data_IF_528624662820
#
_entry.id   IF_528624662820
#
_cell.length_a   1.000
_cell.length_b   1.000
_cell.length_c   1.000
_cell.angle_alpha   90.00
_cell.angle_beta   90.00
_cell.angle_gamma   90.00
#
_symmetry.space_group_name_H-M   'P 1'
#
loop_
_entity.id
_entity.type
_entity.pdbx_description
1 polymer ?
#
# COMPACT_ATOMS: atom_id res chain seq x y z
N UNK A 1 -7.83 -23.45 -26.62
CA UNK A 1 -8.27 -24.29 -25.34
C UNK A 1 -8.23 -23.59 -24.18
N UNK A 2 -9.22 -23.28 -23.84
CA UNK A 2 -9.65 -22.58 -22.32
C UNK A 2 -9.04 -22.62 -20.65
N UNK A 3 -8.23 -24.88 -20.86
CA UNK A 3 -7.19 -24.83 -19.90
C UNK A 3 -6.17 -24.08 -20.14
N UNK A 4 -5.48 -23.56 -21.49
CA UNK A 4 -4.41 -22.46 -21.29
C UNK A 4 -4.78 -21.05 -20.97
N UNK A 5 -5.96 -20.98 -20.78
CA UNK A 5 -5.80 -19.10 -20.57
C UNK A 5 -5.39 -19.11 -18.41
N UNK A 6 -4.34 -19.23 -18.70
CA UNK A 6 -3.93 -18.97 -16.84
C UNK A 6 -3.49 -17.43 -16.88
N UNK A 7 -4.02 -16.47 -16.11
CA UNK A 7 -4.36 -15.18 -15.17
C UNK A 7 -3.57 -15.52 -14.00
N UNK A 8 -3.99 -14.06 -13.83
CA UNK A 8 -3.41 -13.88 -11.82
C UNK A 8 -4.62 -14.41 -10.80
N UNK A 9 -5.49 -13.90 -11.26
CA UNK A 9 -6.88 -14.60 -10.74
C UNK A 9 -6.83 -16.03 -10.61
N UNK A 10 -6.58 -17.07 -11.61
CA UNK A 10 -6.33 -18.19 -11.63
C UNK A 10 -5.28 -18.62 -10.51
N UNK A 11 -4.10 -18.06 -10.96
CA UNK A 11 -2.86 -18.06 -10.27
C UNK A 11 -3.30 -17.84 -9.27
N UNK A 12 -3.75 -17.07 -8.13
CA UNK A 12 -3.69 -16.42 -6.88
C UNK A 12 -4.94 -17.56 -6.34
N UNK A 13 -6.04 -18.39 -6.67
CA UNK A 13 -6.51 -18.71 -6.35
C UNK A 13 -5.91 -20.42 -5.69
N UNK A 14 -5.02 -20.71 -6.92
CA UNK A 14 -4.20 -21.74 -6.74
C UNK A 14 -3.28 -21.62 -5.67
N UNK A 15 -2.36 -21.13 -5.17
CA UNK A 15 -1.32 -20.35 -4.71
C UNK A 15 -2.25 -20.68 -2.87
N UNK A 16 -3.45 -20.07 -2.58
CA UNK A 16 -3.97 -20.23 -1.25
C UNK A 16 -4.13 -21.47 -0.96
N UNK A 17 -4.16 -22.13 -1.88
CA UNK A 17 -4.08 -24.01 -1.30
C UNK A 17 -3.08 -24.73 -1.36
N UNK A 18 -2.03 -24.07 -1.03
CA UNK A 18 -0.36 -24.15 -0.98
C UNK A 18 0.19 -23.91 0.48
N UNK A 19 -0.67 -23.27 1.53
CA UNK A 19 -0.44 -22.63 2.86
C UNK A 19 1.38 -21.85 2.32
N UNK A 20 0.91 -20.81 1.70
CA UNK A 20 2.36 -19.44 1.73
C UNK A 20 2.00 -18.64 2.94
N UNK A 21 3.73 -18.03 3.21
CA UNK A 21 3.45 -16.95 4.50
C UNK A 21 3.12 -15.86 4.07
N UNK A 22 3.35 -15.47 2.53
CA UNK A 22 3.33 -14.18 1.92
C UNK A 22 3.61 -14.62 0.01
N UNK A 23 2.50 -13.28 0.00
CA UNK A 23 1.54 -14.07 -1.38
C UNK A 23 2.48 -12.54 -2.44
N UNK A 24 3.18 -12.68 -3.27
CA UNK A 24 3.19 -11.13 -3.91
C UNK A 24 2.59 -11.05 -5.37
N UNK A 25 1.56 -10.40 -5.25
CA UNK A 25 1.15 -10.19 -6.76
C UNK A 25 1.42 -8.95 -7.81
N UNK A 26 2.00 -9.17 -8.76
CA UNK A 26 2.96 -8.39 -9.22
C UNK A 26 2.51 -6.96 -9.57
N UNK A 27 1.35 -6.48 -10.74
CA UNK A 27 0.77 -5.44 -10.43
C UNK A 27 -0.57 -5.85 -10.54
N UNK A 28 -1.85 -4.93 -9.74
CA UNK A 28 -2.96 -4.91 -9.56
C UNK A 28 -3.76 -4.03 -11.14
N UNK A 29 -4.18 -5.17 -12.13
CA UNK A 29 -4.70 -4.24 -13.40
C UNK A 29 -6.38 -4.64 -13.31
N UNK A 30 -6.56 -5.69 -13.14
CA UNK A 30 -8.26 -6.18 -13.37
C UNK A 30 -9.22 -6.01 -11.78
N UNK A 31 -9.94 -6.35 -12.01
CA UNK A 31 -11.25 -6.05 -11.08
C UNK A 31 -11.50 -7.62 -10.34
N UNK A 32 -10.71 -8.52 -10.99
CA UNK A 32 -10.61 -9.66 -10.22
C UNK A 32 -9.49 -9.48 -9.49
N UNK A 33 -8.21 -9.36 -9.86
CA UNK A 33 -6.91 -9.31 -9.01
C UNK A 33 -7.01 -8.40 -7.89
N UNK A 34 -7.86 -6.82 -7.54
CA UNK A 34 -7.86 -6.04 -6.95
C UNK A 34 -8.48 -6.75 -5.55
N UNK A 35 -9.64 -7.56 -5.81
CA UNK A 35 -11.06 -7.84 -4.64
C UNK A 35 -10.38 -9.13 -4.28
N UNK A 36 -9.63 -10.42 -5.30
CA UNK A 36 -9.26 -11.40 -5.08
C UNK A 36 -8.05 -11.33 -4.11
N UNK A 37 -6.73 -10.21 -4.09
CA UNK A 37 -5.82 -10.37 -3.64
C UNK A 37 -5.90 -9.15 -2.52
N UNK A 38 -6.98 -8.47 -2.58
CA UNK A 38 -7.38 -7.74 -1.14
C UNK A 38 -8.03 -8.78 0.23
N UNK A 39 -9.08 -10.39 -0.64
CA UNK A 39 -9.94 -11.28 0.24
C UNK A 39 -8.72 -11.98 0.86
N UNK A 40 -7.48 -12.50 0.05
CA UNK A 40 -6.46 -12.97 0.31
C UNK A 40 -5.70 -12.59 1.34
N UNK A 41 -5.56 -11.42 1.23
CA UNK A 41 -4.70 -10.35 2.64
C UNK A 41 -5.83 -10.39 3.90
N UNK A 42 -6.82 -10.98 3.78
CA UNK A 42 -8.04 -10.96 5.06
C UNK A 42 -8.07 -12.82 5.62
N UNK A 43 -7.56 -13.95 5.08
CA UNK A 43 -7.52 -14.74 5.13
C UNK A 43 -6.25 -15.72 5.93
N UNK A 44 -5.36 -14.66 6.52
CA UNK A 44 -4.21 -14.52 7.58
C UNK A 44 -2.64 -14.87 6.53
N UNK A 45 -2.63 -14.60 5.22
CA UNK A 45 -1.56 -14.75 4.09
C UNK A 45 -1.36 -12.77 3.92
N UNK A 46 0.18 -12.72 4.36
CA UNK A 46 0.75 -11.59 3.75
C UNK A 46 0.53 -11.36 2.33
N UNK A 47 0.00 -10.03 1.86
CA UNK A 47 -0.36 -10.08 0.45
C UNK A 47 0.41 -8.38 0.14
N UNK A 48 1.58 -9.07 -0.93
CA UNK A 48 2.27 -7.34 -1.27
C UNK A 48 1.95 -7.19 -2.45
N UNK A 49 1.33 -6.35 -3.58
CA UNK A 49 1.38 -5.62 -4.79
C UNK A 49 1.97 -4.60 -4.86
N UNK A 50 1.92 -4.22 -5.89
CA UNK A 50 1.77 -2.74 -6.98
C UNK A 50 0.88 -2.17 -7.73
N UNK A 51 0.43 -1.41 -7.84
CA UNK A 51 -0.41 -0.68 -8.51
C UNK A 51 -0.69 0.97 -9.10
N UNK A 52 -0.69 0.79 -9.95
CA UNK A 52 -0.60 2.46 -10.88
C UNK A 52 -1.48 3.57 -10.02
N UNK A 53 -0.69 4.98 -9.34
CA UNK A 53 -1.57 5.44 -8.71
C UNK A 53 -0.88 6.87 -8.56
N UNK A 54 -1.69 7.42 -8.41
CA UNK A 54 -0.88 9.15 -8.44
C UNK A 54 -0.11 9.62 -7.08
N UNK A 55 -0.64 8.89 -5.52
CA UNK A 55 -0.52 9.18 -4.56
C UNK A 55 -0.86 7.87 -3.25
N UNK A 56 -0.37 7.54 -1.96
CA UNK A 56 -1.08 6.80 -1.39
C UNK A 56 -2.56 6.70 -1.17
N UNK A 57 -3.31 8.24 -1.42
CA UNK A 57 -4.84 8.41 -0.95
C UNK A 57 -5.28 8.10 -2.45
N UNK A 58 -4.88 8.35 -3.61
CA UNK A 58 -5.37 7.49 -4.61
C UNK A 58 -5.49 6.23 -4.88
N UNK A 59 -4.44 5.66 -4.38
CA UNK A 59 -4.38 4.07 -4.21
C UNK A 59 -5.61 3.11 -4.02
N UNK A 60 -6.50 4.09 -2.45
CA UNK A 60 -7.27 3.16 -2.02
C UNK A 60 -8.39 3.39 -3.40
N UNK A 61 -8.85 4.49 -3.48
CA UNK A 61 -9.51 4.84 -4.72
C UNK A 61 -9.64 4.19 -5.89
N UNK A 62 -8.11 3.85 -6.26
CA UNK A 62 -7.94 2.83 -7.81
C UNK A 62 -8.39 1.83 -7.50
N UNK A 63 -8.20 1.13 -6.32
CA UNK A 63 -8.33 -0.39 -5.71
C UNK A 63 -10.07 -0.58 -6.28
N UNK A 64 -10.48 0.01 -5.07
CA UNK A 64 -12.34 0.35 -5.08
C UNK A 64 -12.71 0.75 -6.65
N UNK A 65 -12.01 1.34 -7.24
CA UNK A 65 -12.71 1.35 -8.62
C UNK A 65 -12.37 0.30 -9.79
N UNK A 66 -11.01 -0.46 -9.48
CA UNK A 66 -11.01 -1.85 -10.32
C UNK A 66 -12.01 -2.78 -9.84
N UNK A 67 -12.26 -2.92 -8.34
CA UNK A 67 -12.69 -4.07 -7.82
C UNK A 67 -14.45 -3.50 -8.72
N UNK A 68 -15.22 -2.50 -8.52
CA UNK A 68 -16.58 -2.13 -8.86
C UNK A 68 -16.51 -2.76 -10.14
N UNK A 69 -15.69 -2.78 -10.88
CA UNK A 69 -15.84 -3.34 -12.35
C UNK A 69 -16.32 -4.33 -12.88
N UNK A 70 -16.57 -5.49 -11.76
CA UNK A 70 -16.70 -6.62 -11.40
C UNK A 70 -17.97 -7.19 -10.05
N UNK A 71 -17.76 -5.97 -9.49
CA UNK A 71 -18.70 -6.72 -8.26
C UNK A 71 -19.18 -5.35 -8.01
N UNK A 72 -20.84 -5.57 -7.43
CA UNK A 72 -21.44 -4.51 -7.12
C UNK A 72 -21.77 -4.65 -5.96
N UNK A 73 -20.79 -3.88 -4.94
CA UNK A 73 -21.10 -3.89 -3.75
C UNK A 73 -20.91 -2.05 -3.40
N UNK A 74 -20.92 -1.57 -2.85
CA UNK A 74 -21.10 -0.08 -2.30
C UNK A 74 -19.55 0.27 -1.95
N UNK A 75 -19.31 1.34 -2.53
CA UNK A 75 -18.37 2.16 -2.72
C UNK A 75 -17.47 1.91 -1.16
N UNK A 76 -18.72 2.26 0.13
CA UNK A 76 -17.92 2.28 1.39
C UNK A 76 -17.29 0.73 1.79
N UNK A 77 -18.07 -0.03 1.55
CA UNK A 77 -17.82 -1.40 1.79
C UNK A 77 -16.74 -2.34 0.89
N UNK A 78 -16.20 -0.86 -0.15
CA UNK A 78 -15.21 -1.82 -0.91
C UNK A 78 -13.78 -1.29 -0.15
N UNK A 79 -14.26 0.50 -0.19
CA UNK A 79 -13.10 1.05 0.43
C UNK A 79 -12.49 0.43 1.79
N UNK A 80 -13.58 0.16 2.53
CA UNK A 80 -13.12 -0.48 4.27
C UNK A 80 -12.42 -2.11 3.58
N UNK A 81 -12.71 -2.58 3.13
CA UNK A 81 -11.78 -3.94 2.32
C UNK A 81 -10.51 -3.73 2.01
N UNK A 82 -10.22 -2.60 1.42
CA UNK A 82 -9.19 -2.15 0.97
C UNK A 82 -8.37 -1.56 1.51
N UNK A 83 -8.75 -0.85 2.89
CA UNK A 83 -8.19 -0.08 3.68
C UNK A 83 -7.62 -1.40 4.91
N UNK A 84 -8.71 -2.44 5.18
CA UNK A 84 -8.07 -3.54 6.04
C UNK A 84 -7.31 -4.49 5.35
N UNK A 85 -7.52 -4.98 3.87
CA UNK A 85 -6.17 -5.30 3.50
C UNK A 85 -5.06 -4.77 3.40
N UNK A 86 -4.67 -3.66 2.98
CA UNK A 86 -3.66 -2.77 2.86
C UNK A 86 -3.63 -1.70 3.98
N UNK A 87 -3.23 -2.17 5.08
CA UNK A 87 -3.12 -1.15 6.29
C UNK A 87 -1.92 -0.40 5.90
N UNK A 88 -0.63 -0.68 4.92
CA UNK A 88 0.95 0.22 4.91
C UNK A 88 0.96 0.40 3.28
N UNK A 89 0.40 1.75 3.10
CA UNK A 89 1.05 2.02 1.59
C UNK A 89 2.64 2.80 1.33
N UNK A 90 3.07 3.01 0.53
CA UNK A 90 4.07 3.02 0.00
C UNK A 90 4.39 4.10 -1.29
N UNK A 91 4.49 5.20 -1.88
CA UNK A 91 3.86 5.55 -2.73
C UNK A 91 5.39 6.21 -3.27
N UNK A 92 5.74 5.78 -4.62
CA UNK A 92 6.97 6.16 -5.22
C UNK A 92 6.61 6.88 -6.84
N UNK A 93 7.59 7.45 -6.66
CA UNK A 93 7.50 8.90 -7.91
C UNK A 93 8.82 8.92 -8.76
N UNK A 94 9.08 8.88 -9.70
CA UNK A 94 9.97 9.57 -10.56
C UNK A 94 10.25 10.96 -10.32
N UNK A 95 10.86 11.62 -9.97
CA UNK A 95 11.31 13.03 -9.87
C UNK A 95 11.91 13.70 -11.31
N UNK A 96 12.09 14.95 -11.61
CA UNK A 96 12.31 16.03 -12.49
C UNK A 96 13.78 15.58 -12.90
N UNK A 97 14.78 15.26 -11.67
CA UNK A 97 16.21 14.61 -12.13
C UNK A 97 16.27 13.34 -12.25
N UNK A 98 15.58 12.53 -12.78
CA UNK A 98 15.07 11.39 -13.04
C UNK A 98 15.00 10.06 -11.81
N UNK A 99 15.27 10.77 -10.49
CA UNK A 99 15.76 9.86 -9.45
C UNK A 99 14.17 9.49 -9.04
N UNK A 100 14.57 8.16 -8.59
CA UNK A 100 13.18 7.57 -8.16
C UNK A 100 13.04 7.73 -6.35
N UNK A 101 11.99 8.54 -5.83
CA UNK A 101 11.87 8.44 -4.41
C UNK A 101 10.90 8.02 -3.58
N UNK A 102 10.86 7.73 -2.61
CA UNK A 102 9.38 7.48 -2.15
C UNK A 102 8.91 8.41 -1.56
N UNK A 103 7.86 8.61 -2.13
CA UNK A 103 7.21 10.37 -1.57
C UNK A 103 6.42 10.29 -0.35
N UNK A 104 5.81 8.72 -0.08
CA UNK A 104 4.51 9.37 0.94
C UNK A 104 4.49 7.55 1.38
N UNK A 105 5.03 7.32 3.21
CA UNK A 105 4.33 6.08 3.14
C UNK A 105 3.34 6.25 4.58
N UNK A 106 1.97 5.86 3.88
CA UNK A 106 1.50 6.06 4.83
C UNK A 106 0.74 4.69 5.77
N UNK A 107 0.24 4.62 6.76
CA UNK A 107 -0.98 3.60 7.01
C UNK A 107 -2.47 4.31 7.32
N UNK A 108 -3.26 3.87 6.03
CA UNK A 108 -4.65 3.28 6.47
C UNK A 108 -5.06 3.10 7.63
N UNK A 109 -5.93 3.84 8.30
CA UNK A 109 -7.12 3.63 9.61
C UNK A 109 -8.40 2.75 8.89
N UNK A 110 -9.22 3.65 8.21
CA UNK A 110 -10.77 3.11 8.19
C UNK A 110 -10.93 3.86 6.93
N UNK A 111 -12.18 3.83 6.51
CA UNK A 111 -13.30 4.62 5.89
C UNK A 111 -14.45 5.08 6.66
N UNK A 112 -15.29 6.46 7.14
CA UNK A 112 -16.22 6.51 7.36
C UNK A 112 -16.73 7.76 6.39
N UNK A 113 -17.80 7.60 6.98
CA UNK A 113 -18.63 8.71 6.16
C UNK A 113 -17.79 9.88 5.15
N UNK A 114 -17.43 8.66 3.86
CA UNK A 114 -17.07 8.92 2.36
C UNK A 114 -15.93 9.09 2.83
N UNK A 115 -14.85 9.20 3.66
CA UNK A 115 -13.50 9.85 3.83
C UNK A 115 -12.62 8.79 4.19
N UNK A 116 -11.30 8.82 3.39
CA UNK A 116 -10.78 7.95 4.21
C UNK A 116 -9.85 8.36 5.21
N UNK A 117 -9.74 7.71 6.34
CA UNK A 117 -8.72 8.23 7.52
C UNK A 117 -7.25 7.22 7.24
N UNK A 118 -6.34 7.67 7.61
CA UNK A 118 -4.98 7.58 7.41
C UNK A 118 -4.18 8.59 8.29
N UNK A 119 -3.01 7.95 7.83
CA UNK A 119 -1.84 8.61 8.96
C UNK A 119 -0.58 8.86 7.98
N UNK A 120 -0.12 10.00 8.20
CA UNK A 120 1.19 9.94 6.98
C UNK A 120 2.27 9.52 8.09
N UNK A 121 3.21 8.57 7.98
CA UNK A 121 4.41 8.08 8.78
C UNK A 121 5.33 8.46 8.15
N UNK A 122 5.94 8.94 6.89
CA UNK A 122 7.29 9.22 6.26
C UNK A 122 6.57 10.02 5.15
N UNK A 123 7.36 11.14 4.77
CA UNK A 123 6.93 11.77 3.72
C UNK A 123 8.65 12.24 3.15
N UNK A 124 8.87 12.78 1.75
CA UNK A 124 10.27 13.30 1.03
C UNK A 124 9.48 14.24 0.77
N UNK A 125 10.01 15.26 1.51
CA UNK A 125 9.94 17.19 1.14
C UNK A 125 11.28 17.29 0.50
N UNK A 126 10.77 18.03 -0.85
CA UNK A 126 11.43 18.40 -1.92
C UNK A 126 11.50 19.92 -1.41
N UNK A 127 13.09 20.06 -1.05
CA UNK A 127 13.03 21.38 -0.06
C UNK A 127 13.26 22.09 -1.99
N UNK A 128 14.10 22.15 -2.99
CA UNK A 128 14.48 22.97 -3.77
C UNK A 128 14.61 21.95 -5.26
N UNK A 129 14.46 22.89 -6.80
CA UNK A 129 15.70 22.00 -7.74
C UNK A 129 15.82 22.96 -8.66
N UNK A 130 17.62 22.25 -8.81
CA UNK A 130 18.53 23.61 -8.74
C UNK A 130 18.40 23.16 -10.15
N UNK A 131 18.76 23.83 -11.32
CA UNK A 131 19.51 23.72 -12.64
C UNK A 131 20.42 23.78 -12.30
N UNK A 132 21.62 22.94 -13.04
CA UNK A 132 23.12 22.99 -13.09
C UNK A 132 23.65 23.75 -14.19
N UNK A 133 24.70 23.89 -14.70
CA UNK A 133 25.01 24.82 -15.76
C UNK A 133 25.07 24.12 -16.85
N UNK A 134 25.28 22.81 -16.74
CA UNK A 134 24.87 21.58 -17.85
C UNK A 134 23.82 21.77 -19.05
N UNK A 135 22.56 22.21 -17.77
CA UNK A 135 21.10 22.62 -17.74
C UNK A 135 20.21 21.14 -17.52
N UNK A 136 20.80 20.34 -16.42
CA UNK A 136 20.61 19.21 -15.82
C UNK A 136 19.95 19.88 -14.54
N UNK A 137 17.97 19.23 -14.45
CA UNK A 137 17.56 19.54 -13.03
C UNK A 137 18.16 18.73 -12.02
N UNK A 138 18.90 19.00 -10.76
CA UNK A 138 18.88 18.39 -9.47
C UNK A 138 17.89 18.19 -8.40
N UNK A 139 17.41 17.20 -8.38
CA UNK A 139 15.98 17.70 -6.97
C UNK A 139 16.90 17.62 -5.41
N UNK A 140 16.62 18.55 -4.60
CA UNK A 140 17.29 18.47 -3.65
C UNK A 140 16.24 18.09 -2.21
N UNK A 141 15.89 17.47 -1.78
CA UNK A 141 15.05 17.08 -0.73
C UNK A 141 15.53 16.02 0.54
N UNK A 142 14.96 15.66 1.24
CA UNK A 142 15.12 14.77 2.03
C UNK A 142 13.68 14.15 2.83
N UNK A 143 14.09 12.99 3.60
CA UNK A 143 13.26 12.15 4.12
C UNK A 143 13.16 12.53 5.55
N UNK A 144 11.31 13.07 5.63
CA UNK A 144 11.56 13.13 6.90
C UNK A 144 10.15 12.33 7.63
N UNK A 145 10.15 11.87 8.96
CA UNK A 145 9.44 10.77 9.72
C UNK A 145 8.29 12.06 10.57
N UNK A 146 6.94 11.37 10.22
CA UNK A 146 5.97 12.56 9.77
C UNK A 146 5.28 11.89 11.47
N UNK A 147 5.20 10.77 11.57
CA UNK A 147 4.44 10.16 12.93
C UNK A 147 5.06 8.82 13.45
N UNK A 148 4.48 7.90 13.86
CA UNK A 148 4.36 6.46 14.17
C UNK A 148 3.24 5.77 13.63
N UNK A 149 3.50 4.30 13.61
CA UNK A 149 2.14 3.80 13.16
C UNK A 149 1.14 3.20 14.40
N UNK A 150 -0.07 3.08 14.24
CA UNK A 150 -1.00 2.85 14.82
C UNK A 150 -0.86 2.20 16.10
N UNK A 151 -1.56 2.56 17.54
CA UNK A 151 -1.84 1.07 18.67
C UNK A 151 -2.57 0.11 18.15
N UNK A 152 -3.94 -0.16 17.12
CA UNK A 152 -4.24 -0.83 15.95
C UNK A 152 -3.44 -1.78 15.24
N UNK A 153 -2.29 -1.26 14.30
CA UNK A 153 -1.51 -1.73 13.88
C UNK A 153 0.02 -2.27 14.38
N UNK A 154 0.17 -1.64 15.74
CA UNK A 154 1.09 -2.43 16.31
C UNK A 154 0.18 -3.63 17.06
N UNK A 155 -1.06 -3.68 17.56
CA UNK A 155 -1.27 -4.62 18.01
C UNK A 155 -1.76 -5.66 16.78
N UNK A 156 -2.22 -5.58 15.85
CA UNK A 156 -1.64 -6.51 14.75
C UNK A 156 -0.89 -6.63 14.21
N UNK A 157 0.42 -6.60 14.62
CA UNK A 157 1.73 -7.04 14.32
C UNK A 157 2.04 -8.19 15.62
N UNK A 158 1.88 -7.55 16.85
CA UNK A 158 2.21 -8.02 17.94
C UNK A 158 1.09 -9.64 17.56
N UNK A 159 -0.09 -9.44 17.70
CA UNK A 159 -0.62 -10.22 17.47
C UNK A 159 -0.43 -11.95 16.14
N UNK A 160 0.46 -11.10 15.77
CA UNK A 160 1.21 -11.84 14.56
C UNK A 160 2.52 -11.83 14.40
N UNK A 161 2.86 -11.84 15.60
CA UNK A 161 4.15 -12.60 15.83
C UNK A 161 5.29 -11.60 15.69
N UNK A 162 5.68 -10.11 15.48
CA UNK A 162 6.37 -9.16 16.06
C UNK A 162 7.09 -9.06 17.32
N UNK A 163 8.02 -8.64 17.92
CA UNK A 163 8.66 -8.58 19.05
C UNK A 163 8.03 -7.19 19.40
N UNK A 164 8.31 -6.97 20.41
CA UNK A 164 7.99 -5.17 21.22
C UNK A 164 9.58 -4.83 20.79
N UNK A 165 10.56 -5.31 20.79
CA UNK A 165 12.07 -5.08 20.58
C UNK A 165 11.77 -4.14 18.94
N UNK A 166 11.19 -4.71 17.98
CA UNK A 166 11.38 -5.17 16.43
C UNK A 166 10.23 -3.66 16.14
N UNK A 167 9.12 -3.48 17.13
CA UNK A 167 8.35 -2.90 17.13
C UNK A 167 8.60 -1.27 17.90
N UNK A 168 9.68 -1.33 18.61
CA UNK A 168 10.20 -0.18 18.86
C UNK A 168 11.29 1.07 17.74
N UNK A 169 11.58 -0.38 16.41
CA UNK A 169 12.52 0.40 15.71
C UNK A 169 11.28 0.99 14.95
N UNK A 170 9.92 0.79 14.82
CA UNK A 170 9.26 1.57 14.05
C UNK A 170 8.74 3.04 15.04
N UNK A 171 8.25 2.54 16.08
CA UNK A 171 7.57 3.70 16.72
C UNK A 171 8.85 4.81 17.22
N UNK A 172 10.10 4.37 17.35
CA UNK A 172 11.04 5.46 17.35
C UNK A 172 10.83 5.54 19.55
N UNK A 173 11.70 6.21 19.94
CA UNK A 173 11.80 6.34 21.43
C UNK A 173 11.01 7.69 21.46
N UNK A 174 9.30 7.27 22.61
CA UNK A 174 9.19 8.55 22.43
C UNK A 174 10.30 8.95 23.81
N UNK A 175 10.61 10.29 23.43
CA UNK A 175 11.36 11.61 24.56
C UNK A 175 10.42 11.90 25.45
N UNK A 176 10.53 11.06 26.55
CA UNK A 176 9.26 11.56 27.37
C UNK A 176 10.15 13.17 27.82
#
# INVERSE_FOLDING_TARGET
>A
NPAMNINQDFLLERVLRKHPDVIGVGEMRSAAESLSAAESSRTGHTVCTTIHSNSCNSTYRRMMTLAKRKYNMDDSVLMQIMVEAYPVVVFTKQLEDRSRKIMEIIEGEDYQDGKLIYRSLYKYEVVDNVTLESGETRVVGHHRKVGSISDGLKKRLLDNGISHKELEEFTGKEVD
#
